data_IF_073560781461
#
_entry.id   IF_073560781461
#
_cell.length_a   1.000
_cell.length_b   1.000
_cell.length_c   1.000
_cell.angle_alpha   90.00
_cell.angle_beta   90.00
_cell.angle_gamma   90.00
#
_symmetry.space_group_name_H-M   'P 1'
#
loop_
_entity.id
_entity.type
_entity.pdbx_description
1 polymer ?
#
# COMPACT_ATOMS: atom_id res chain seq x y z
N UNK A 1 -12.87 4.33 -5.45
CA UNK A 1 -12.88 3.39 -5.25
C UNK A 1 -12.06 3.03 -3.82
N UNK A 2 -11.47 3.59 -3.00
CA UNK A 2 -10.51 3.68 -1.78
C UNK A 2 -10.78 1.89 -1.01
N UNK A 3 -10.29 1.02 -1.69
CA UNK A 3 -9.89 -0.02 -0.95
C UNK A 3 -8.71 0.29 0.17
N UNK A 4 -9.09 -0.56 1.52
CA UNK A 4 -8.52 -0.71 2.61
C UNK A 4 -7.16 -1.57 2.69
N UNK A 5 -5.69 -0.86 3.36
CA UNK A 5 -4.51 -1.29 3.34
C UNK A 5 -3.87 -2.80 3.49
N UNK A 6 -5.12 -3.49 3.89
CA UNK A 6 -5.55 -4.83 3.85
C UNK A 6 -6.04 -5.95 3.54
N UNK A 7 -6.43 -5.23 1.69
CA UNK A 7 -6.67 -5.82 0.99
C UNK A 7 -7.30 -6.86 0.34
N UNK A 8 -8.67 -6.51 1.45
CA UNK A 8 -10.02 -7.00 1.27
C UNK A 8 -10.42 -5.30 0.48
N UNK A 9 -10.95 -6.33 -1.21
CA UNK A 9 -11.77 -5.36 -2.05
C UNK A 9 -13.02 -4.95 -1.58
N UNK A 10 -13.19 -4.35 0.00
CA UNK A 10 -14.39 -3.69 -0.01
C UNK A 10 -13.93 -1.99 -0.12
N UNK A 11 -15.11 -1.29 -0.12
CA UNK A 11 -14.99 0.55 0.26
C UNK A 11 -15.01 0.32 1.84
N UNK A 12 -13.77 1.69 2.16
CA UNK A 12 -13.39 1.98 2.96
C UNK A 12 -14.77 2.46 4.04
N UNK A 13 -15.36 3.02 3.53
CA UNK A 13 -16.48 3.71 4.40
C UNK A 13 -17.56 2.65 4.98
N UNK A 14 -17.34 1.93 4.38
CA UNK A 14 -18.82 0.55 4.47
C UNK A 14 -17.88 -0.36 5.68
N UNK A 15 -16.49 -0.60 5.42
CA UNK A 15 -15.68 -1.08 6.63
C UNK A 15 -15.86 -0.46 7.76
N UNK A 16 -15.38 0.85 7.98
CA UNK A 16 -15.32 1.53 9.15
C UNK A 16 -16.83 1.54 9.88
N UNK A 17 -17.67 1.60 9.10
CA UNK A 17 -18.92 1.59 9.45
C UNK A 17 -19.49 0.09 10.29
N UNK A 18 -19.11 -0.53 9.47
CA UNK A 18 -19.30 -2.27 9.63
C UNK A 18 -18.87 -1.98 11.35
N UNK A 19 -17.08 -1.80 11.23
CA UNK A 19 -16.72 -2.27 12.52
C UNK A 19 -16.69 -1.33 13.78
N UNK A 20 -16.99 -0.22 13.35
CA UNK A 20 -17.46 0.67 14.31
C UNK A 20 -18.70 -0.08 14.91
N UNK A 21 -19.69 -0.29 14.04
CA UNK A 21 -21.15 -0.69 14.71
C UNK A 21 -20.99 -2.40 15.97
N UNK A 22 -20.33 -3.30 14.90
CA UNK A 22 -20.06 -4.52 15.45
C UNK A 22 -19.06 -4.17 17.46
N UNK A 23 -17.92 -2.98 17.25
CA UNK A 23 -17.47 -2.61 18.56
C UNK A 23 -18.24 -1.88 19.30
N UNK A 24 -19.46 -0.78 19.08
CA UNK A 24 -20.14 0.22 19.98
C UNK A 24 -21.12 0.09 19.59
N UNK A 25 -22.06 -0.41 18.38
CA UNK A 25 -23.19 -0.55 18.49
C UNK A 25 -24.50 -1.70 18.81
N UNK A 26 -23.70 -2.99 19.16
CA UNK A 26 -24.17 -4.44 19.52
C UNK A 26 -25.05 -3.97 20.64
N UNK A 27 -24.91 -3.28 21.28
CA UNK A 27 -25.63 -3.05 22.68
C UNK A 27 -27.07 -1.87 22.12
N UNK A 28 -26.77 -1.16 21.06
CA UNK A 28 -27.55 0.23 20.88
C UNK A 28 -28.91 -0.35 20.35
N UNK A 29 -30.36 0.03 21.60
CA UNK A 29 -31.53 -0.11 20.95
C UNK A 29 -31.73 -0.09 19.79
N UNK A 30 -32.77 -0.46 18.81
CA UNK A 30 -33.04 0.20 17.80
C UNK A 30 -31.82 0.03 16.77
N UNK A 31 -30.33 -0.26 16.56
CA UNK A 31 -30.25 0.19 15.61
C UNK A 31 -30.46 -0.52 13.84
N UNK A 32 -29.47 0.38 13.24
CA UNK A 32 -30.44 0.60 11.96
C UNK A 32 -32.08 0.96 12.30
N UNK A 33 -32.52 0.76 13.21
CA UNK A 33 -34.27 1.35 13.03
C UNK A 33 -34.31 3.32 12.82
N UNK A 34 -33.84 2.84 14.18
CA UNK A 34 -33.67 4.70 14.57
C UNK A 34 -32.82 5.68 13.72
N UNK A 35 -33.09 6.85 12.99
CA UNK A 35 -32.52 7.48 12.44
C UNK A 35 -31.45 8.52 13.25
N UNK A 36 -30.47 8.50 13.01
CA UNK A 36 -29.06 9.41 12.97
C UNK A 36 -29.32 10.55 13.05
N UNK A 37 -28.60 11.76 13.61
CA UNK A 37 -28.67 13.23 12.99
C UNK A 37 -28.21 13.68 11.87
N UNK A 38 -29.49 13.73 11.18
CA UNK A 38 -29.17 14.28 9.83
C UNK A 38 -28.02 14.85 8.94
N UNK A 39 -27.66 15.87 10.36
CA UNK A 39 -26.82 16.97 9.82
C UNK A 39 -25.19 16.42 10.64
N UNK A 40 -24.98 15.45 11.22
CA UNK A 40 -24.08 14.67 11.30
C UNK A 40 -23.71 13.62 10.33
N UNK A 41 -24.55 12.99 9.48
CA UNK A 41 -24.37 11.77 8.72
C UNK A 41 -24.16 12.98 7.54
N UNK A 42 -24.79 14.23 7.03
CA UNK A 42 -24.27 14.72 5.98
C UNK A 42 -23.02 15.13 6.16
N UNK A 43 -22.53 15.84 7.11
CA UNK A 43 -20.82 16.01 7.46
C UNK A 43 -19.83 14.90 7.59
N UNK A 44 -20.13 13.67 7.99
CA UNK A 44 -19.47 12.07 7.84
C UNK A 44 -19.33 11.91 6.09
N UNK A 45 -20.34 12.15 5.59
CA UNK A 45 -20.59 11.95 4.27
C UNK A 45 -19.74 13.00 3.32
N UNK A 46 -19.62 14.12 3.60
CA UNK A 46 -18.93 15.44 2.87
C UNK A 46 -17.40 15.23 3.94
N UNK A 47 -17.04 14.46 4.54
CA UNK A 47 -15.83 14.42 4.74
C UNK A 47 -15.28 13.35 3.91
N UNK A 48 -15.99 11.84 3.84
CA UNK A 48 -15.59 11.29 3.18
C UNK A 48 -15.42 10.86 1.34
N UNK A 49 -16.28 11.94 1.11
CA UNK A 49 -16.30 12.57 -0.55
C UNK A 49 -15.11 13.09 -0.73
N UNK A 50 -14.45 14.30 0.47
CA UNK A 50 -13.45 14.86 0.36
C UNK A 50 -12.32 13.72 0.40
N UNK A 51 -12.01 12.55 0.84
CA UNK A 51 -11.22 11.19 0.88
C UNK A 51 -10.48 11.42 1.85
N UNK A 52 -11.12 12.09 3.41
CA UNK A 52 -10.33 12.36 4.77
C UNK A 52 -10.79 11.39 5.96
N UNK A 53 -10.22 10.66 6.75
CA UNK A 53 -10.71 9.85 7.55
C UNK A 53 -11.54 10.62 8.73
N UNK A 54 -12.56 10.29 8.94
CA UNK A 54 -13.68 11.27 10.16
C UNK A 54 -13.19 9.74 11.32
N UNK A 55 -12.90 10.30 12.82
CA UNK A 55 -13.12 9.39 13.85
C UNK A 55 -14.49 9.14 13.74
N UNK A 56 -15.34 7.78 13.43
CA UNK A 56 -16.36 7.77 13.61
C UNK A 56 -16.45 7.39 15.32
N UNK A 57 -15.85 7.57 16.41
CA UNK A 57 -15.40 7.34 17.80
C UNK A 57 -16.43 8.24 18.68
N UNK A 58 -16.68 9.64 17.67
CA UNK A 58 -16.75 10.37 18.33
C UNK A 58 -18.33 10.52 17.66
N UNK A 59 -18.88 9.94 17.09
CA UNK A 59 -19.93 9.67 16.82
C UNK A 59 -21.01 8.59 17.03
N UNK A 60 -22.50 9.08 17.79
CA UNK A 60 -23.59 7.44 18.01
C UNK A 60 -23.46 7.12 17.23
N UNK A 61 -23.89 5.85 17.56
CA UNK A 61 -24.40 4.64 16.56
C UNK A 61 -25.25 4.73 15.53
N UNK A 62 -26.34 5.15 15.73
CA UNK A 62 -27.56 5.97 14.87
C UNK A 62 -26.86 6.20 14.04
N UNK A 63 -26.53 7.38 13.94
CA UNK A 63 -26.15 8.40 12.97
C UNK A 63 -24.71 7.23 11.86
N UNK A 64 -23.57 6.57 12.98
CA UNK A 64 -23.17 5.49 11.50
C UNK A 64 -23.61 4.61 10.88
N UNK A 65 -24.71 4.37 11.46
CA UNK A 65 -25.67 3.19 11.13
C UNK A 65 -26.68 3.60 9.84
N UNK A 66 -26.91 5.03 10.13
CA UNK A 66 -27.68 5.98 9.00
C UNK A 66 -26.73 6.36 7.47
N UNK A 67 -25.34 6.56 8.06
CA UNK A 67 -24.14 6.75 6.86
C UNK A 67 -24.12 5.69 6.15
N UNK A 68 -23.77 4.18 6.64
CA UNK A 68 -23.99 2.89 6.34
C UNK A 68 -25.47 3.13 4.97
N UNK A 69 -26.42 2.73 5.45
CA UNK A 69 -27.91 2.91 4.97
C UNK A 69 -27.52 3.49 3.86
N UNK A 70 -27.20 4.94 3.96
CA UNK A 70 -26.90 6.15 3.19
C UNK A 70 -25.92 6.13 1.57
N UNK A 71 -25.19 5.47 2.05
CA UNK A 71 -23.75 4.75 1.21
C UNK A 71 -24.40 3.89 0.19
N UNK A 72 -24.98 2.58 0.76
CA UNK A 72 -25.46 1.62 0.07
C UNK A 72 -26.37 1.95 -0.68
N UNK A 73 -27.33 2.76 -0.39
CA UNK A 73 -28.81 3.46 -1.22
C UNK A 73 -28.16 4.07 -2.02
N UNK A 74 -26.84 4.94 -2.02
CA UNK A 74 -26.12 6.04 -3.02
C UNK A 74 -25.00 5.24 -3.92
N UNK A 75 -24.89 3.91 -3.95
CA UNK A 75 -24.59 3.03 -5.09
C UNK A 75 -25.35 3.33 -6.05
N UNK A 76 -24.30 3.11 -7.09
CA UNK A 76 -25.25 3.25 -8.76
C UNK A 76 -26.18 1.86 -9.11
N UNK A 77 -25.59 1.19 -8.67
CA UNK A 77 -26.22 -0.14 -9.36
C UNK A 77 -26.86 -1.12 -7.59
N UNK A 78 -27.89 -1.97 -7.60
CA UNK A 78 -28.18 -2.84 -6.72
C UNK A 78 -26.78 -3.67 -6.04
N UNK A 79 -26.73 -3.84 -5.16
CA UNK A 79 -26.08 -4.63 -4.66
C UNK A 79 -25.99 -6.36 -5.26
N UNK A 80 -27.60 -6.87 -6.07
CA UNK A 80 -27.53 -8.21 -6.28
C UNK A 80 -27.33 -7.67 -7.82
N UNK A 81 -27.58 -6.40 -8.48
CA UNK A 81 -28.17 -5.88 -9.83
C UNK A 81 -29.19 -6.30 -10.25
N UNK A 82 -29.82 -5.47 -11.02
CA UNK A 82 -31.42 -5.18 -11.09
C UNK A 82 -32.07 -6.41 -11.94
N UNK A 83 -31.62 -7.13 -12.71
CA UNK A 83 -31.73 -8.51 -13.78
C UNK A 83 -32.04 -9.98 -12.42
N UNK A 84 -30.84 -10.07 -11.76
CA UNK A 84 -30.91 -10.48 -10.78
C UNK A 84 -32.33 -10.66 -9.34
N UNK A 85 -32.50 -9.50 -9.03
CA UNK A 85 -33.39 -9.56 -8.11
C UNK A 85 -34.44 -10.01 -8.01
N UNK A 86 -35.04 -9.88 -9.23
CA UNK A 86 -36.08 -10.41 -9.86
C UNK A 86 -36.25 -12.07 -9.67
N UNK A 87 -34.94 -13.09 -10.13
CA UNK A 87 -34.71 -14.37 -9.78
C UNK A 87 -34.86 -14.79 -8.92
N UNK A 88 -33.46 -13.79 -7.82
CA UNK A 88 -33.88 -14.21 -6.32
C UNK A 88 -35.69 -14.16 -5.85
N UNK A 89 -36.42 -13.36 -6.17
CA UNK A 89 -38.29 -13.25 -5.73
C UNK A 89 -38.57 -14.34 -6.09
N UNK A 90 -38.28 -14.87 -7.48
CA UNK A 90 -38.80 -16.12 -7.79
C UNK A 90 -38.22 -17.26 -7.63
N UNK A 91 -37.24 -17.41 -7.30
CA UNK A 91 -36.72 -18.35 -5.98
C UNK A 91 -37.44 -18.48 -5.34
N UNK A 92 -38.08 -17.64 -4.50
CA UNK A 92 -38.56 -17.28 -3.18
C UNK A 92 -40.29 -17.79 -3.11
N UNK A 93 -40.68 -18.33 -4.57
CA UNK A 93 -41.83 -19.16 -4.82
C UNK A 93 -41.33 -20.98 -4.71
N UNK A 94 -40.52 -21.32 -4.32
CA UNK A 94 -40.51 -22.63 -4.95
C UNK A 94 -40.99 -23.12 -3.34
N UNK A 95 -41.52 -24.29 -3.69
CA UNK A 95 -42.35 -24.87 -2.63
C UNK A 95 -41.70 -25.66 -1.37
N UNK A 96 -40.13 -26.06 -1.94
CA UNK A 96 -39.17 -26.65 -1.26
C UNK A 96 -38.39 -26.03 -0.55
N UNK A 97 -37.69 -26.01 0.98
CA UNK A 97 -36.68 -24.94 1.12
C UNK A 97 -35.58 -25.30 0.58
N UNK A 98 -34.98 -26.74 0.36
CA UNK A 98 -33.70 -26.95 0.35
C UNK A 98 -33.46 -26.25 -1.47
N UNK A 99 -34.54 -26.47 -2.36
CA UNK A 99 -34.68 -25.99 -3.55
C UNK A 99 -34.23 -24.62 -3.92
N UNK A 100 -35.11 -24.02 -2.79
CA UNK A 100 -34.55 -22.31 -2.56
C UNK A 100 -33.20 -21.97 -2.40
N UNK A 101 -33.12 -22.21 -1.40
CA UNK A 101 -31.35 -22.46 -0.89
C UNK A 101 -30.27 -23.01 -2.22
N UNK A 102 -30.67 -23.57 -2.84
CA UNK A 102 -29.83 -24.87 -3.98
C UNK A 102 -30.12 -22.94 -5.56
N UNK A 103 -30.97 -23.05 -5.21
CA UNK A 103 -31.03 -21.83 -6.09
C UNK A 103 -30.51 -20.46 -5.85
N UNK A 104 -30.70 -19.76 -4.71
CA UNK A 104 -30.08 -18.93 -3.83
C UNK A 104 -28.74 -19.42 -4.24
N UNK A 105 -28.03 -20.24 -4.19
CA UNK A 105 -26.90 -20.33 -3.98
C UNK A 105 -26.01 -20.44 -5.50
N UNK A 106 -26.31 -20.98 -6.69
CA UNK A 106 -26.35 -20.95 -7.80
C UNK A 106 -26.63 -19.26 -8.52
N UNK A 107 -27.72 -18.21 -8.06
CA UNK A 107 -27.52 -16.86 -8.15
C UNK A 107 -26.62 -16.33 -7.53
N UNK A 108 -26.35 -16.58 -6.52
CA UNK A 108 -24.90 -15.95 -5.55
C UNK A 108 -23.71 -16.10 -6.59
N UNK A 109 -23.54 -17.07 -7.54
CA UNK A 109 -22.38 -17.57 -8.73
C UNK A 109 -22.86 -16.39 -9.88
N UNK A 110 -23.46 -15.73 -9.55
CA UNK A 110 -23.74 -14.95 -11.04
C UNK A 110 -23.45 -13.52 -10.80
N UNK A 111 -23.52 -13.35 -9.08
CA UNK A 111 -23.44 -11.91 -8.82
C UNK A 111 -21.73 -11.64 -8.78
N UNK A 112 -21.62 -10.29 -9.27
CA UNK A 112 -20.36 -9.95 -9.69
C UNK A 112 -19.62 -10.10 -7.93
N UNK A 113 -18.18 -10.68 -8.03
CA UNK A 113 -17.02 -11.03 -7.00
C UNK A 113 -17.01 -9.72 -5.84
N UNK A 114 -17.19 -8.38 -5.91
CA UNK A 114 -16.83 -6.82 -5.45
C UNK A 114 -18.89 -7.51 -5.06
N UNK A 115 -19.46 -6.96 -5.70
CA UNK A 115 -20.78 -7.05 -4.72
C UNK A 115 -21.22 -8.30 -3.80
N UNK A 116 -20.71 -9.48 -4.32
CA UNK A 116 -21.12 -10.76 -3.67
C UNK A 116 -20.14 -10.59 -2.22
N UNK A 117 -18.93 -10.18 -1.85
CA UNK A 117 -18.52 -9.51 -1.07
C UNK A 117 -18.94 -8.64 0.27
N UNK A 118 -19.48 -8.40 -0.91
CA UNK A 118 -20.09 -6.80 0.05
C UNK A 118 -21.93 -7.22 0.51
N UNK A 119 -21.96 -7.79 0.16
CA UNK A 119 -23.20 -8.62 0.59
C UNK A 119 -23.21 -9.87 1.54
N UNK A 120 -22.31 -10.64 1.07
CA UNK A 120 -21.68 -11.10 2.60
C UNK A 120 -21.23 -10.69 3.61
N UNK A 121 -20.82 -9.86 3.43
CA UNK A 121 -20.10 -9.06 4.83
C UNK A 121 -21.92 -8.23 5.80
N UNK A 122 -22.60 -7.74 4.83
CA UNK A 122 -23.49 -7.19 4.93
C UNK A 122 -24.92 -8.05 5.66
N UNK A 123 -24.53 -8.88 5.12
CA UNK A 123 -25.57 -10.15 5.73
C UNK A 123 -25.33 -10.83 7.05
N UNK A 124 -23.83 -10.87 6.70
CA UNK A 124 -23.66 -11.63 8.50
C UNK A 124 -22.95 -10.43 9.37
N UNK A 125 -22.93 -9.22 8.88
CA UNK A 125 -22.86 -8.46 10.20
C UNK A 125 -24.34 -8.07 10.58
N UNK A 126 -25.70 -8.05 9.77
CA UNK A 126 -26.70 -7.73 10.12
C UNK A 126 -27.22 -9.59 11.30
N UNK A 127 -26.78 -10.39 10.25
CA UNK A 127 -27.00 -11.68 11.37
C UNK A 127 -26.50 -11.56 12.92
N UNK A 128 -25.37 -11.03 13.05
CA UNK A 128 -24.52 -10.56 14.74
C UNK A 128 -25.53 -9.67 15.31
N UNK A 129 -26.38 -8.35 14.81
CA UNK A 129 -27.42 -8.07 15.11
C UNK A 129 -28.45 -8.91 15.48
N UNK A 130 -28.52 -9.12 14.54
CA UNK A 130 -30.16 -10.25 14.96
C UNK A 130 -29.57 -11.19 15.85
N UNK A 131 -28.62 -11.92 16.24
CA UNK A 131 -28.42 -12.63 17.06
C UNK A 131 -28.35 -12.08 18.76
N UNK A 132 -27.94 -10.63 18.30
CA UNK A 132 -28.02 -10.10 19.85
C UNK A 132 -29.43 -8.90 19.67
N UNK A 133 -30.63 -9.69 19.58
CA UNK A 133 -32.12 -9.07 19.60
C UNK A 133 -32.15 -8.80 21.31
N UNK A 134 -31.86 -9.29 21.90
CA UNK A 134 -32.34 -9.69 23.68
C UNK A 134 -31.90 -7.83 23.99
N UNK A 135 -30.54 -7.43 23.21
CA UNK A 135 -30.17 -6.17 23.63
C UNK A 135 -30.82 -5.12 22.15
N UNK A 136 -30.23 -5.38 21.57
CA UNK A 136 -30.52 -4.56 19.92
C UNK A 136 -32.18 -4.29 20.20
N UNK A 137 -33.15 -5.02 20.21
CA UNK A 137 -34.46 -5.11 20.03
C UNK A 137 -34.48 -5.52 18.26
N UNK A 138 -34.09 -5.74 17.85
CA UNK A 138 -34.15 -6.02 16.48
C UNK A 138 -34.16 -7.56 15.89
N UNK A 139 -35.08 -7.91 15.31
CA UNK A 139 -35.44 -8.97 14.95
C UNK A 139 -35.25 -9.06 13.43
N UNK A 140 -34.82 -10.11 12.56
CA UNK A 140 -34.61 -10.68 11.46
C UNK A 140 -36.37 -9.83 10.76
N UNK A 141 -37.37 -9.65 11.19
CA UNK A 141 -38.50 -9.11 10.09
C UNK A 141 -38.23 -7.20 10.49
N UNK A 142 -37.65 -7.03 11.76
CA UNK A 142 -37.63 -5.72 11.69
C UNK A 142 -36.39 -4.96 11.09
N UNK A 143 -35.44 -5.93 10.81
CA UNK A 143 -33.77 -5.64 9.80
C UNK A 143 -34.18 -5.72 8.66
N UNK A 144 -35.20 -6.63 8.35
CA UNK A 144 -35.79 -7.01 6.97
C UNK A 144 -36.37 -5.56 6.20
N UNK A 145 -36.90 -5.01 7.06
CA UNK A 145 -38.04 -3.67 6.79
C UNK A 145 -37.20 -2.59 6.76
N UNK A 146 -36.23 -2.39 7.63
CA UNK A 146 -35.34 -1.62 7.48
C UNK A 146 -34.16 -1.18 6.32
N UNK A 147 -33.80 -2.35 6.16
CA UNK A 147 -32.79 -2.83 5.37
C UNK A 147 -33.36 -3.01 3.37
N UNK A 148 -34.48 -3.28 3.29
CA UNK A 148 -35.56 -3.12 1.96
C UNK A 148 -35.31 -1.60 1.32
N UNK A 149 -35.68 -0.57 2.48
CA UNK A 149 -35.55 0.45 0.92
C UNK A 149 -33.85 1.25 1.07
N UNK A 150 -32.96 0.29 1.83
CA UNK A 150 -31.79 0.46 1.75
C UNK A 150 -31.19 -0.35 0.18
N UNK A 151 -31.42 -1.50 0.24
CA UNK A 151 -30.54 -2.25 -0.63
C UNK A 151 -31.55 -2.32 -2.16
N UNK A 152 -32.71 -2.46 -1.98
CA UNK A 152 -34.04 -2.45 -2.46
C UNK A 152 -34.06 -3.67 -3.38
N UNK A 153 -33.98 -4.69 -2.14
CA UNK A 153 -34.59 -6.31 -2.53
C UNK A 153 -35.55 -6.57 -1.54
N UNK A 154 -36.64 -6.74 -1.78
CA UNK A 154 -37.39 -7.45 -1.13
C UNK A 154 -37.32 -8.26 -0.16
N UNK A 155 -38.39 -8.33 1.21
CA UNK A 155 -38.00 -8.77 2.23
C UNK A 155 -38.13 -9.95 2.78
N UNK A 156 -38.65 -10.80 1.61
CA UNK A 156 -38.61 -12.12 1.37
C UNK A 156 -37.21 -12.83 0.97
N UNK A 157 -36.49 -12.03 -0.08
CA UNK A 157 -35.25 -12.43 0.04
C UNK A 157 -34.34 -12.17 0.88
N UNK A 158 -34.48 -11.15 1.82
CA UNK A 158 -34.11 -10.91 3.02
C UNK A 158 -33.73 -11.82 4.19
N UNK A 159 -35.38 -12.52 4.01
CA UNK A 159 -35.31 -13.39 4.90
C UNK A 159 -34.67 -14.68 5.08
N UNK A 160 -34.38 -14.94 3.77
CA UNK A 160 -34.07 -16.06 3.08
C UNK A 160 -32.54 -15.96 3.75
N UNK A 161 -31.60 -14.77 3.09
CA UNK A 161 -30.47 -14.64 3.47
C UNK A 161 -29.95 -14.71 5.10
N UNK A 162 -30.80 -14.24 5.90
CA UNK A 162 -30.95 -14.35 7.40
C UNK A 162 -31.23 -15.58 7.77
N UNK A 163 -31.90 -16.47 7.62
CA UNK A 163 -32.16 -17.46 8.03
C UNK A 163 -31.07 -18.87 7.60
N UNK A 164 -30.55 -18.44 6.21
CA UNK A 164 -29.06 -19.48 6.07
C UNK A 164 -28.20 -18.54 5.36
N UNK A 165 -27.48 -18.03 6.43
CA UNK A 165 -26.05 -17.17 6.26
C UNK A 165 -25.28 -18.35 5.87
N UNK A 166 -24.88 -19.16 7.12
CA UNK A 166 -23.86 -20.20 6.53
C UNK A 166 -24.15 -20.93 5.81
N UNK A 167 -25.30 -21.90 5.40
CA UNK A 167 -25.23 -21.78 3.87
C UNK A 167 -25.44 -21.35 2.39
N UNK A 168 -25.64 -19.74 2.72
CA UNK A 168 -25.43 -19.33 1.51
C UNK A 168 -24.10 -18.41 1.57
N UNK A 169 -23.03 -17.91 2.52
CA UNK A 169 -21.91 -17.26 2.53
C UNK A 169 -21.18 -18.20 3.33
N UNK A 170 -20.96 -19.58 4.29
CA UNK A 170 -20.25 -20.21 4.87
C UNK A 170 -19.96 -19.26 6.15
N UNK A 171 -18.66 -19.08 6.63
CA UNK A 171 -18.26 -19.04 7.64
C UNK A 171 -17.10 -17.47 7.72
N UNK A 172 -18.23 -16.34 6.84
CA UNK A 172 -17.38 -15.20 6.77
C UNK A 172 -17.31 -14.26 8.15
N UNK A 173 -15.75 -14.31 8.00
CA UNK A 173 -15.48 -13.33 9.24
C UNK A 173 -14.78 -11.74 9.10
N UNK A 174 -16.07 -11.30 9.71
CA UNK A 174 -15.97 -9.49 9.69
C UNK A 174 -14.37 -9.62 10.52
N UNK A 175 -13.60 -8.81 9.36
CA UNK A 175 -12.01 -8.43 9.65
C UNK A 175 -12.38 -7.24 10.26
N UNK A 176 -11.49 -6.60 11.50
CA UNK A 176 -12.18 -5.50 12.16
C UNK A 176 -11.11 -4.71 11.21
N UNK A 177 -11.43 -3.44 11.30
CA UNK A 177 -10.87 -2.44 10.47
C UNK A 177 -9.08 -1.57 11.29
N UNK A 178 -8.33 -2.08 11.23
CA UNK A 178 -7.09 -1.60 11.61
C UNK A 178 -6.66 -0.32 10.97
N UNK A 179 -6.53 0.52 12.13
CA UNK A 179 -5.97 1.82 11.44
C UNK A 179 -4.14 1.54 11.33
N UNK A 180 -3.79 2.14 9.94
CA UNK A 180 -2.31 2.16 10.08
C UNK A 180 -1.69 2.56 11.44
N UNK A 181 -0.90 1.87 12.04
CA UNK A 181 -0.06 2.76 13.25
C UNK A 181 0.30 4.40 12.99
N UNK A 182 0.45 5.16 13.84
CA UNK A 182 0.61 6.16 14.15
C UNK A 182 2.36 6.72 14.73
N UNK A 183 2.67 7.32 14.40
CA UNK A 183 3.60 8.10 15.11
C UNK A 183 3.96 9.41 15.36
N UNK A 184 3.14 9.47 16.43
CA UNK A 184 2.80 10.94 17.11
C UNK A 184 3.86 11.90 17.46
N UNK A 185 5.07 11.53 17.71
CA UNK A 185 5.72 12.05 18.32
C UNK A 185 7.25 11.42 18.40
N UNK A 186 8.29 11.87 17.57
CA UNK A 186 9.71 11.20 17.41
C UNK A 186 10.56 11.06 18.51
N UNK A 187 10.08 11.62 19.49
CA UNK A 187 10.78 11.27 20.79
C UNK A 187 10.40 9.51 21.22
N UNK A 188 9.09 9.30 21.02
CA UNK A 188 8.10 8.32 21.49
C UNK A 188 8.28 7.40 20.46
N UNK A 189 9.10 5.89 20.78
CA UNK A 189 8.92 4.64 20.15
C UNK A 189 7.03 4.32 19.53
N UNK A 190 6.22 4.00 19.10
CA UNK A 190 5.02 3.47 19.38
C UNK A 190 4.92 2.14 19.95
N UNK A 191 4.08 1.74 20.60
CA UNK A 191 3.86 0.06 20.52
C UNK A 191 3.92 -0.59 19.70
N UNK A 192 4.97 -1.31 19.11
CA UNK A 192 5.14 -2.09 18.01
C UNK A 192 4.10 -3.51 18.35
N UNK A 193 3.85 -4.17 17.24
CA UNK A 193 3.49 -5.33 17.60
C UNK A 193 4.29 -6.29 17.73
N UNK A 194 4.04 -7.27 18.92
CA UNK A 194 4.83 -8.35 19.00
C UNK A 194 4.92 -9.69 18.57
N UNK A 195 3.76 -9.87 17.93
CA UNK A 195 3.88 -11.49 17.05
C UNK A 195 3.87 -11.02 16.29
N UNK A 196 4.68 -12.25 15.40
CA UNK A 196 5.40 -12.21 13.75
C UNK A 196 4.36 -12.13 12.79
N UNK A 197 2.76 -12.65 12.87
CA UNK A 197 2.27 -12.48 12.07
C UNK A 197 1.39 -10.99 12.45
N UNK A 198 0.82 -10.56 13.10
CA UNK A 198 0.79 -9.00 13.61
C UNK A 198 1.73 -7.89 12.79
N UNK A 199 3.04 -8.52 13.17
CA UNK A 199 4.05 -7.57 12.64
C UNK A 199 3.85 -7.85 11.12
N UNK A 200 3.65 -8.75 10.40
CA UNK A 200 3.39 -8.79 9.10
C UNK A 200 2.34 -7.87 8.38
N UNK A 201 1.23 -8.24 8.88
CA UNK A 201 0.12 -7.67 8.67
C UNK A 201 0.33 -6.31 8.63
N UNK A 202 0.91 -5.59 9.62
CA UNK A 202 1.05 -4.31 10.15
C UNK A 202 2.17 -3.59 8.69
N UNK A 203 2.94 -3.99 8.55
CA UNK A 203 4.05 -3.71 7.08
C UNK A 203 3.09 -3.49 6.02
N UNK A 204 2.36 -5.07 5.95
CA UNK A 204 1.33 -4.81 4.97
C UNK A 204 0.63 -3.78 4.43
N UNK A 205 0.39 -3.41 6.01
CA UNK A 205 -0.88 -2.28 6.07
C UNK A 205 -0.31 -0.64 5.22
N UNK A 206 0.81 -0.55 6.32
CA UNK A 206 1.94 0.06 6.03
C UNK A 206 2.37 0.92 4.90
N UNK A 207 3.07 -0.74 3.82
CA UNK A 207 3.51 -0.70 2.56
C UNK A 207 2.60 -0.13 1.35
N UNK A 208 1.13 -0.65 1.67
CA UNK A 208 -0.01 -0.16 1.08
C UNK A 208 -0.09 1.50 0.91
N UNK A 209 0.13 2.08 2.64
CA UNK A 209 -0.25 3.71 2.71
C UNK A 209 0.92 4.25 2.16
N UNK A 210 2.04 3.60 1.97
CA UNK A 210 2.81 4.17 1.23
C UNK A 210 2.78 4.00 -0.32
N UNK A 211 2.61 3.23 -0.68
CA UNK A 211 2.10 3.02 -2.20
C UNK A 211 1.52 4.33 -2.47
N UNK A 212 0.03 4.47 -2.03
CA UNK A 212 -0.82 5.62 -1.90
C UNK A 212 -0.30 7.06 -1.69
N UNK A 213 0.00 7.24 -0.85
CA UNK A 213 0.67 8.39 -0.31
C UNK A 213 1.75 8.82 -1.60
N UNK A 214 2.76 7.87 -2.04
CA UNK A 214 3.76 8.33 -3.53
C UNK A 214 2.73 8.39 -4.73
N UNK A 215 1.55 7.55 -4.47
CA UNK A 215 0.79 7.82 -6.14
C UNK A 215 0.61 9.10 -6.21
N UNK A 216 -0.12 9.82 -4.40
CA UNK A 216 -0.59 11.25 -4.93
C UNK A 216 0.18 12.08 -4.89
N UNK A 217 1.49 12.07 -4.46
CA UNK A 217 2.59 13.21 -4.79
C UNK A 217 2.98 13.00 -6.20
N UNK A 218 2.85 11.88 -6.72
CA UNK A 218 2.81 11.82 -8.02
C UNK A 218 2.17 12.68 -9.05
N UNK A 219 0.73 12.18 -8.42
CA UNK A 219 -0.15 12.79 -9.06
C UNK A 219 0.01 14.64 -9.14
N UNK A 220 1.01 15.40 -8.49
CA UNK A 220 0.87 17.00 -8.61
C UNK A 220 0.25 17.70 -7.52
N UNK A 221 -0.16 17.36 -6.50
CA UNK A 221 -0.21 17.77 -5.14
C UNK A 221 0.79 17.11 -3.82
N UNK A 222 1.62 18.83 -4.27
CA UNK A 222 2.46 19.22 -3.05
C UNK A 222 1.81 19.76 -1.94
N UNK A 223 1.22 18.33 -1.34
CA UNK A 223 0.97 18.67 0.32
C UNK A 223 2.09 18.91 1.16
N UNK A 224 2.56 19.67 2.01
CA UNK A 224 3.36 19.26 3.02
C UNK A 224 3.32 18.49 3.68
N UNK A 225 1.81 18.48 4.22
CA UNK A 225 1.55 17.31 5.49
C UNK A 225 1.50 15.74 4.88
N UNK A 226 1.38 15.79 3.27
CA UNK A 226 1.23 14.66 3.17
C UNK A 226 2.67 13.79 2.39
N UNK A 227 3.73 14.91 2.34
CA UNK A 227 4.92 14.47 2.37
C UNK A 227 5.40 14.26 4.20
N UNK A 228 5.11 15.16 4.77
CA UNK A 228 5.57 14.38 6.57
C UNK A 228 4.48 13.06 6.76
N UNK A 229 3.57 13.09 6.37
CA UNK A 229 2.96 11.42 6.22
C UNK A 229 3.93 10.30 5.35
N UNK A 230 4.09 10.80 4.73
CA UNK A 230 4.97 10.13 3.42
C UNK A 230 6.41 9.52 4.67
N UNK A 231 7.49 10.48 5.19
CA UNK A 231 8.13 9.84 6.21
C UNK A 231 7.68 9.59 7.52
N UNK A 232 6.84 9.59 8.12
CA UNK A 232 6.26 8.82 9.13
C UNK A 232 6.05 7.45 8.76
N UNK A 233 5.27 7.12 7.55
CA UNK A 233 5.19 5.61 7.13
C UNK A 233 6.07 5.06 6.77
N UNK A 234 7.18 5.60 6.02
CA UNK A 234 9.02 5.02 5.98
C UNK A 234 9.25 4.55 7.34
N UNK A 235 8.98 5.46 8.66
CA UNK A 235 9.89 5.51 9.57
C UNK A 235 9.62 4.27 10.19
N UNK A 236 7.82 4.30 10.33
CA UNK A 236 7.18 2.82 10.96
C UNK A 236 7.24 1.50 10.25
N UNK A 237 7.82 1.94 8.50
CA UNK A 237 8.12 0.85 8.24
C UNK A 237 9.52 0.04 8.15
N UNK A 238 10.22 1.38 8.27
CA UNK A 238 11.91 0.58 9.07
C UNK A 238 12.23 0.03 10.25
N UNK A 239 11.21 0.63 11.20
CA UNK A 239 11.31 0.32 12.44
C UNK A 239 10.35 -1.68 12.67
N UNK A 240 9.62 -2.19 11.99
CA UNK A 240 8.39 -2.99 11.74
C UNK A 240 9.27 -4.00 11.00
N UNK A 241 10.23 -3.16 9.84
CA UNK A 241 10.85 -4.59 9.42
C UNK A 241 11.80 -4.91 10.10
N UNK A 242 12.79 -4.08 10.74
CA UNK A 242 13.51 -4.65 11.97
C UNK A 242 13.65 -5.52 12.69
N UNK A 243 12.35 -5.30 13.50
CA UNK A 243 11.41 -5.97 14.47
C UNK A 243 11.65 -7.18 14.02
N UNK A 244 10.31 -7.31 12.84
CA UNK A 244 10.27 -8.54 12.20
C UNK A 244 11.86 -9.96 11.60
N UNK A 245 12.80 -8.86 11.28
CA UNK A 245 14.40 -9.60 11.58
C UNK A 245 14.69 -10.27 12.70
N UNK A 246 14.39 -9.27 13.69
CA UNK A 246 14.48 -9.40 15.28
C UNK A 246 13.62 -11.19 15.90
N UNK A 247 12.64 -10.83 15.37
CA UNK A 247 11.64 -12.20 15.27
C UNK A 247 11.82 -13.64 14.97
N UNK A 248 11.95 -13.27 13.30
CA UNK A 248 13.17 -14.68 12.95
C UNK A 248 13.75 -14.76 13.30
N UNK A 249 14.80 -14.17 13.79
CA UNK A 249 16.04 -14.73 14.49
C UNK A 249 15.83 -15.36 15.30
N UNK A 250 14.66 -14.77 16.54
CA UNK A 250 14.70 -15.17 18.15
C UNK A 250 13.79 -16.51 17.92
N UNK A 251 12.91 -16.71 16.54
CA UNK A 251 12.30 -17.93 16.00
C UNK A 251 13.62 -19.12 15.73
N UNK A 252 14.24 -18.70 15.43
CA UNK A 252 15.28 -19.20 14.64
C UNK A 252 16.00 -20.26 15.72
N UNK A 253 16.50 -18.83 16.59
CA UNK A 253 17.72 -19.46 17.64
C UNK A 253 16.71 -20.70 19.13
N UNK A 254 15.46 -20.43 19.36
CA UNK A 254 14.62 -21.12 20.00
C UNK A 254 14.26 -22.27 18.78
N UNK A 255 14.31 -22.94 18.09
CA UNK A 255 13.99 -23.78 17.56
C UNK A 255 15.05 -24.54 17.52
N UNK A 256 16.21 -24.05 17.19
CA UNK A 256 17.62 -24.67 17.73
C UNK A 256 17.96 -25.12 18.73
N UNK A 257 17.59 -24.20 19.76
CA UNK A 257 17.71 -24.68 21.24
C UNK A 257 17.07 -25.78 21.75
N UNK A 258 15.73 -25.78 20.94
CA UNK A 258 14.76 -26.90 21.01
C UNK A 258 15.11 -28.34 20.79
N UNK A 259 15.46 -27.98 19.08
CA UNK A 259 16.56 -29.25 18.74
C UNK A 259 17.24 -29.71 19.53
N UNK A 260 18.46 -29.02 19.92
CA UNK A 260 19.47 -29.32 21.03
C UNK A 260 18.68 -30.22 22.52
N UNK A 261 17.79 -29.40 23.15
CA UNK A 261 17.26 -30.04 24.18
C UNK A 261 16.65 -31.35 23.40
N UNK A 262 15.83 -31.55 22.39
CA UNK A 262 15.45 -33.13 22.04
C UNK A 262 16.32 -33.74 21.84
N UNK A 263 17.64 -33.64 21.00
CA UNK A 263 18.50 -34.42 21.11
C UNK A 263 19.49 -34.80 22.50
N UNK A 264 19.73 -33.86 23.72
CA UNK A 264 20.23 -34.29 24.46
C UNK A 264 19.17 -34.92 25.89
N UNK A 265 17.71 -34.94 25.55
CA UNK A 265 17.13 -35.84 25.93
C UNK A 265 17.20 -37.18 25.17
N UNK A 266 17.47 -37.43 24.28
CA UNK A 266 17.78 -39.03 23.71
C UNK A 266 18.44 -39.41 23.98
N UNK A 267 20.04 -38.46 24.41
CA UNK A 267 21.02 -39.02 24.64
C UNK A 267 21.34 -39.32 26.26
N UNK A 268 20.24 -38.84 27.19
CA UNK A 268 20.78 -39.10 28.53
C UNK A 268 20.24 -40.17 29.45
N UNK A 269 19.30 -41.35 28.02
CA UNK A 269 19.03 -42.57 28.77
C UNK A 269 19.59 -43.88 28.76
N UNK A 270 21.25 -43.66 28.85
CA UNK A 270 22.21 -44.59 27.71
C UNK A 270 23.20 -44.29 28.80
N UNK A 271 23.69 -45.64 29.78
CA UNK A 271 25.47 -45.69 30.03
C UNK A 271 26.13 -44.82 30.81
N UNK A 272 26.85 -44.82 32.27
CA UNK A 272 27.50 -44.44 33.07
C UNK A 272 28.76 -45.27 31.79
N UNK A 273 29.98 -43.71 31.57
CA UNK A 273 30.70 -44.20 30.99
C UNK A 273 31.87 -43.84 30.96
N UNK A 274 32.97 -44.73 30.86
CA UNK A 274 34.17 -44.61 31.29
C UNK A 274 35.47 -43.23 30.91
N UNK A 275 36.22 -42.71 31.93
CA UNK A 275 36.67 -41.34 31.30
C UNK A 275 37.23 -41.54 29.92
N UNK A 276 37.61 -42.74 29.32
CA UNK A 276 38.41 -42.61 27.86
C UNK A 276 37.03 -42.36 26.83
N UNK A 277 35.63 -42.76 27.34
CA UNK A 277 34.30 -42.13 26.33
C UNK A 277 34.30 -40.98 26.19
N UNK A 278 34.26 -40.19 27.40
CA UNK A 278 33.88 -38.67 27.38
C UNK A 278 35.41 -38.36 26.69
N UNK A 279 36.48 -38.23 26.39
CA UNK A 279 37.00 -37.82 25.76
C UNK A 279 37.09 -37.82 24.15
N UNK A 280 36.63 -39.33 23.81
CA UNK A 280 35.54 -39.34 22.73
C UNK A 280 34.96 -38.45 21.94
N UNK A 281 34.18 -38.37 22.99
CA UNK A 281 32.62 -37.54 22.54
C UNK A 281 32.93 -36.48 22.64
N UNK A 282 33.97 -35.54 23.51
CA UNK A 282 34.27 -34.61 23.59
C UNK A 282 35.27 -34.19 22.21
N UNK A 283 35.89 -35.28 21.47
CA UNK A 283 36.67 -35.04 19.91
C UNK A 283 35.46 -34.89 19.21
N UNK A 284 34.62 -35.82 19.42
CA UNK A 284 33.54 -35.73 18.10
C UNK A 284 32.71 -34.60 17.87
N UNK A 285 31.97 -33.92 19.70
CA UNK A 285 31.38 -32.62 19.33
C UNK A 285 32.67 -31.69 19.24
N UNK A 286 33.79 -31.56 18.75
CA UNK A 286 34.65 -30.58 18.63
C UNK A 286 35.18 -30.33 16.75
N UNK A 287 35.08 -31.85 16.81
CA UNK A 287 34.59 -32.06 14.75
C UNK A 287 33.70 -31.38 14.33
N UNK A 288 32.56 -32.03 15.15
CA UNK A 288 31.10 -31.68 15.02
C UNK A 288 30.60 -29.79 14.37
N UNK A 289 31.10 -29.69 15.67
CA UNK A 289 31.41 -27.88 15.74
C UNK A 289 31.86 -27.38 14.80
N UNK A 290 33.13 -28.25 13.96
CA UNK A 290 34.10 -27.31 13.65
C UNK A 290 32.99 -27.64 12.17
N UNK A 291 32.89 -28.11 11.68
CA UNK A 291 32.20 -29.08 10.57
C UNK A 291 30.98 -28.24 10.40
N UNK A 292 29.87 -27.80 11.58
CA UNK A 292 28.97 -26.61 10.83
C UNK A 292 29.55 -25.62 10.78
N UNK A 293 30.33 -24.69 11.47
CA UNK A 293 31.07 -23.74 11.58
C UNK A 293 31.64 -23.76 10.03
N UNK A 294 32.52 -24.31 9.94
CA UNK A 294 32.76 -24.22 8.05
C UNK A 294 31.89 -24.37 7.14
N UNK A 295 30.67 -25.01 7.62
CA UNK A 295 29.36 -25.28 6.55
C UNK A 295 28.63 -23.72 6.69
N UNK A 296 28.26 -22.99 7.79
CA UNK A 296 27.98 -21.91 8.10
C UNK A 296 28.50 -20.50 7.49
N UNK A 297 30.46 -20.77 7.37
CA UNK A 297 31.07 -19.65 7.08
C UNK A 297 30.99 -19.65 5.23
N UNK A 298 31.00 -21.29 4.71
CA UNK A 298 30.59 -21.62 3.09
C UNK A 298 28.97 -20.92 2.99
N UNK A 299 28.25 -21.13 3.59
CA UNK A 299 26.77 -20.44 3.52
C UNK A 299 27.16 -19.08 3.18
N UNK A 300 27.06 -18.71 4.51
CA UNK A 300 27.66 -16.90 4.09
C UNK A 300 28.35 -16.22 3.02
N UNK A 301 29.36 -16.88 3.05
CA UNK A 301 30.16 -15.99 1.53
C UNK A 301 29.31 -16.57 0.37
N UNK A 302 28.93 -17.82 0.44
CA UNK A 302 28.15 -17.95 -0.83
C UNK A 302 26.91 -16.70 -1.13
N UNK A 303 26.15 -16.40 -0.39
CA UNK A 303 24.97 -15.52 -0.05
C UNK A 303 25.55 -14.38 -0.76
N UNK A 304 26.89 -13.96 -0.06
CA UNK A 304 27.18 -12.40 -0.18
C UNK A 304 27.91 -12.52 -1.75
N UNK A 305 28.58 -14.02 -2.26
CA UNK A 305 29.14 -13.67 -3.59
C UNK A 305 27.99 -14.02 -4.33
N UNK A 306 26.41 -14.11 -4.29
CA UNK A 306 25.54 -14.29 -5.10
C UNK A 306 25.02 -12.79 -5.01
N UNK A 307 24.94 -12.14 -4.08
CA UNK A 307 24.49 -10.80 -4.14
C UNK A 307 25.43 -9.76 -4.97
N UNK A 308 27.05 -10.17 -4.72
CA UNK A 308 27.73 -9.51 -5.48
C UNK A 308 27.37 -9.38 -7.10
N UNK A 309 27.12 -11.06 -7.42
CA UNK A 309 26.90 -11.06 -9.07
C UNK A 309 26.03 -10.11 -9.47
N UNK A 310 24.45 -10.43 -8.85
CA UNK A 310 23.11 -9.75 -9.18
C UNK A 310 24.00 -8.45 -9.55
N UNK A 311 24.15 -7.60 -8.01
CA UNK A 311 25.00 -6.55 -8.62
C UNK A 311 25.73 -5.67 -9.47
N UNK A 312 26.46 -7.00 -10.02
CA UNK A 312 27.55 -6.80 -11.35
C UNK A 312 26.63 -6.33 -12.30
N UNK A 313 25.88 -7.18 -12.35
CA UNK A 313 25.10 -7.48 -13.62
C UNK A 313 24.13 -6.79 -13.99
N UNK A 314 23.60 -6.10 -12.59
CA UNK A 314 22.17 -4.89 -12.69
C UNK A 314 23.11 -3.66 -13.52
N UNK A 315 24.67 -3.88 -12.66
CA UNK A 315 25.37 -2.17 -13.17
C UNK A 315 26.14 -2.87 -14.95
N UNK A 316 26.26 -3.53 -14.81
CA UNK A 316 26.28 -3.78 -16.64
C UNK A 316 25.34 -3.74 -17.31
N UNK A 317 24.06 -3.67 -16.82
CA UNK A 317 22.86 -3.40 -17.66
C UNK A 317 22.52 -1.86 -17.79
N UNK A 318 22.67 -1.62 -16.79
CA UNK A 318 22.57 0.23 -16.51
C UNK A 318 23.48 0.57 -17.52
N UNK A 319 24.86 0.26 -17.28
CA UNK A 319 25.97 0.49 -18.49
C UNK A 319 25.49 0.70 -20.08
N UNK A 320 24.67 -0.60 -20.42
CA UNK A 320 24.19 -0.62 -21.95
C UNK A 320 23.13 0.04 -21.94
N UNK A 321 22.47 0.19 -21.24
CA UNK A 321 20.67 1.02 -21.58
C UNK A 321 21.80 2.98 -21.82
N UNK A 322 22.72 2.65 -20.95
CA UNK A 322 23.44 4.54 -20.93
C UNK A 322 24.12 4.73 -22.63
N UNK A 323 25.04 3.71 -22.96
CA UNK A 323 25.43 3.52 -24.21
C UNK A 323 24.85 3.48 -25.49
N UNK A 324 23.58 2.95 -25.14
CA UNK A 324 22.00 2.73 -26.06
C UNK A 324 21.61 3.99 -26.20
N UNK A 325 21.17 5.20 -25.58
CA UNK A 325 20.80 5.99 -25.07
C UNK A 325 21.90 7.32 -25.97
N UNK A 326 23.22 6.90 -25.66
CA UNK A 326 24.29 7.77 -25.97
C UNK A 326 24.42 7.19 -28.08
N UNK A 327 24.44 6.29 -28.05
CA UNK A 327 23.98 5.82 -29.86
C UNK A 327 22.91 6.43 -30.19
N UNK A 328 21.82 6.62 -29.85
CA UNK A 328 20.64 7.18 -29.66
C UNK A 328 20.64 8.97 -30.13
N UNK A 329 21.28 9.63 -28.83
CA UNK A 329 21.57 10.98 -29.05
C UNK A 329 22.65 10.72 -30.21
N UNK A 330 23.59 10.42 -30.80
CA UNK A 330 24.04 10.73 -31.54
C UNK A 330 23.95 10.83 -33.28
N UNK A 331 23.02 9.84 -33.24
CA UNK A 331 22.13 9.56 -34.98
C UNK A 331 21.36 10.73 -34.45
N UNK A 332 20.55 11.71 -33.78
CA UNK A 332 19.87 12.64 -33.56
C UNK A 332 20.63 13.97 -33.92
N UNK A 333 21.47 13.95 -33.55
CA UNK A 333 22.91 14.87 -33.80
C UNK A 333 22.92 14.90 -35.22
N UNK A 334 23.50 13.65 -35.77
CA UNK A 334 23.55 13.72 -37.10
C UNK A 334 23.03 13.95 -38.07
N UNK A 335 21.54 13.58 -37.71
CA UNK A 335 20.37 13.67 -38.72
C UNK A 335 20.01 15.48 -38.62
N UNK A 336 20.03 16.46 -37.27
CA UNK A 336 20.01 17.66 -37.23
C UNK A 336 20.53 18.55 -38.01
N UNK A 337 22.16 17.98 -37.88
CA UNK A 337 23.30 18.29 -38.73
C UNK A 337 23.17 18.06 -39.74
N UNK A 338 22.39 17.16 -40.66
CA UNK A 338 22.62 17.19 -42.14
C UNK A 338 21.46 17.86 -42.64
N UNK A 339 20.38 18.11 -41.89
CA UNK A 339 19.25 19.07 -42.26
C UNK A 339 19.32 20.46 -41.71
N UNK A 340 20.52 20.99 -41.12
CA UNK A 340 20.97 21.93 -40.96
C UNK A 340 22.04 22.41 -42.40
N UNK A 341 23.07 21.39 -43.07
CA UNK A 341 23.57 21.86 -44.29
C UNK A 341 22.31 21.45 -45.40
N UNK A 342 21.21 20.70 -45.24
CA UNK A 342 20.33 21.25 -46.64
C UNK A 342 19.76 22.28 -46.37
N UNK A 343 19.17 22.40 -45.51
CA UNK A 343 18.89 24.29 -45.45
C UNK A 343 19.79 25.32 -45.85
N UNK A 344 20.81 25.36 -45.39
CA UNK A 344 22.37 26.13 -46.04
C UNK A 344 22.23 25.80 -47.43
N UNK A 345 22.16 24.77 -47.71
CA UNK A 345 22.04 24.38 -49.48
C UNK A 345 21.08 25.02 -49.94
N UNK A 346 19.97 25.34 -49.56
CA UNK A 346 18.58 25.77 -50.07
C UNK A 346 18.52 27.39 -50.50
N UNK A 347 19.27 28.12 -49.18
CA UNK A 347 19.32 29.55 -48.83
C UNK A 347 20.02 30.10 -50.25
N UNK A 348 19.10 30.87 -51.03
CA UNK A 348 19.73 31.93 -52.03
C UNK A 348 20.25 32.97 -51.41
N UNK A 349 20.90 33.90 -51.67
CA UNK A 349 21.23 35.26 -51.12
C UNK A 349 19.76 36.44 -52.14
N UNK A 350 19.28 37.23 -50.95
CA UNK A 350 18.66 37.82 -51.37
C UNK A 350 18.92 39.01 -52.26
N UNK A 351 18.45 39.38 -52.92
CA UNK A 351 18.71 40.52 -53.71
C UNK A 351 18.81 42.14 -52.68
N UNK A 352 19.99 43.00 -53.62
CA UNK A 352 20.05 44.35 -53.04
C UNK A 352 19.14 45.21 -52.90
N UNK A 353 19.04 46.26 -51.58
CA UNK A 353 18.02 47.44 -52.06
C UNK A 353 18.71 48.25 -51.44
N UNK A 354 18.98 49.04 -51.98
CA UNK A 354 19.57 50.47 -51.58
C UNK A 354 19.66 51.56 -51.02
N UNK A 355 19.37 52.06 -50.09
CA UNK A 355 18.86 54.02 -49.60
C UNK A 355 19.45 54.71 -50.35
N UNK A 356 18.51 55.98 -50.24
CA UNK A 356 18.51 57.23 -51.41
C UNK A 356 19.41 58.32 -50.43
N UNK A 357 20.32 58.73 -51.18
CA UNK A 357 21.32 60.01 -51.77
C UNK A 357 20.87 60.95 -50.64
N UNK A 358 22.12 61.75 -50.14
CA UNK A 358 22.58 62.54 -50.54
C UNK A 358 22.85 64.28 -49.96
N UNK A 359 23.93 64.85 -49.79
CA UNK A 359 25.41 65.20 -50.34
C UNK A 359 26.45 65.58 -49.34
N UNK A 360 28.04 65.79 -49.86
CA UNK A 360 28.86 65.85 -49.73
C UNK A 360 29.30 67.74 -49.36
N UNK A 361 30.62 67.75 -49.18
CA UNK A 361 32.00 67.20 -49.57
C UNK A 361 33.46 67.52 -48.87
N UNK A 362 34.23 66.40 -49.82
CA UNK A 362 35.54 66.66 -49.73
C UNK A 362 36.43 66.85 -48.47
N UNK A 363 37.74 66.08 -48.87
CA UNK A 363 38.96 65.53 -48.69
C UNK A 363 39.95 66.28 -48.03
N UNK A 364 40.72 66.04 -47.81
CA UNK A 364 42.04 64.66 -47.41
C UNK A 364 42.86 65.76 -46.26
N UNK A 365 43.17 64.13 -45.48
CA UNK A 365 44.52 63.84 -45.18
C UNK A 365 45.10 62.91 -43.90
N UNK A 366 46.12 62.30 -44.24
CA UNK A 366 46.91 61.41 -43.18
C UNK A 366 47.38 61.19 -41.92
N UNK A 367 48.26 60.75 -40.83
CA UNK A 367 48.80 60.62 -40.00
C UNK A 367 49.20 61.36 -38.80
N UNK A 368 48.98 60.28 -37.88
CA UNK A 368 49.55 60.29 -36.74
C UNK A 368 49.78 61.26 -35.34
N UNK A 369 49.32 60.39 -34.55
CA UNK A 369 50.49 60.48 -32.82
C UNK A 369 49.49 61.52 -32.01
N UNK A 370 49.13 60.66 -31.27
CA UNK A 370 49.93 60.51 -29.86
C UNK A 370 49.13 60.41 -28.48
N UNK A 371 49.40 59.94 -27.85
CA UNK A 371 49.35 60.16 -26.28
C UNK A 371 47.91 60.62 -25.25
N UNK A 372 47.99 59.73 -24.15
CA UNK A 372 48.62 59.02 -23.37
C UNK A 372 47.75 58.97 -22.52
N UNK A 373 47.61 57.50 -21.41
CA UNK A 373 47.67 57.81 -20.00
C UNK A 373 46.07 57.74 -19.44
N UNK A 374 45.66 56.93 -18.50
CA UNK A 374 46.89 56.42 -17.13
C UNK A 374 45.80 55.18 -16.47
N UNK A 375 46.40 54.26 -16.30
CA UNK A 375 46.59 53.31 -15.37
C UNK A 375 46.51 53.74 -14.21
N UNK A 376 46.15 53.23 -12.90
CA UNK A 376 47.11 52.11 -12.80
C UNK A 376 46.52 50.91 -12.18
N UNK A 377 47.68 49.74 -11.69
CA UNK A 377 48.21 48.94 -10.91
C UNK A 377 47.48 48.37 -10.33
N UNK A 378 46.71 47.13 -10.14
CA UNK A 378 48.28 45.64 -10.21
C UNK A 378 48.75 45.88 -8.58
N UNK A 379 49.49 44.62 -8.18
CA UNK A 379 49.75 43.12 -8.80
C UNK A 379 49.75 42.17 -7.57
N UNK A 380 49.57 40.96 -8.22
CA UNK A 380 50.91 40.10 -8.24
C UNK A 380 50.52 38.58 -7.34
N UNK A 381 51.64 37.60 -7.64
CA UNK A 381 51.63 36.62 -8.52
C UNK A 381 51.61 34.96 -8.24
N UNK A 382 52.02 34.29 -9.29
CA UNK A 382 52.21 32.91 -9.78
C UNK A 382 51.98 31.51 -8.54
N UNK A 383 52.57 30.53 -9.91
CA UNK A 383 52.45 29.12 -10.18
C UNK A 383 53.79 28.75 -9.06
N UNK A 384 54.02 27.48 -8.32
CA UNK A 384 54.73 26.29 -9.10
C UNK A 384 54.24 25.65 -8.03
N UNK A 385 54.48 24.59 -8.41
CA UNK A 385 55.30 22.67 -8.63
C UNK A 385 55.38 22.37 -6.65
N UNK A 386 54.93 20.98 -6.79
CA UNK A 386 55.37 19.70 -6.38
C UNK A 386 55.29 19.98 -4.47
N UNK A 387 55.47 18.77 -3.96
CA UNK A 387 55.42 17.30 -3.91
C UNK A 387 55.00 17.12 -2.55
N UNK A 388 55.31 15.31 -2.29
CA UNK A 388 55.74 14.70 -1.33
C UNK A 388 54.49 14.72 -0.09
N UNK A 389 54.02 13.46 0.40
CA UNK A 389 53.98 13.01 1.92
C UNK A 389 54.05 13.64 3.37
N UNK A 390 53.11 13.55 3.85
CA UNK A 390 53.21 12.60 4.55
C UNK A 390 51.71 11.99 5.62
#
# INVERSE_FOLDING_TARGET
>A
MTALYDGIQLPAIFRECVDYIENYGMKCEGIYRVSGMKSKVDELKAAYDREECPCLEEYDPHTVASLLKQYLRELPENILGRDLAQWFEDACGRQVEAEKVTEFQRLLTEVPLESRLLLSWLVTHMDHVIAREAETKMNIQNISIVLNPTIQIGNRVLYMFFTHVKELFGDVVLKPVVRPLRWSNMATMPALPETQESIKEEIRRQEFLLNCLHRDLQAGVKDLSKEERLWEVQRILTALKRKLREAKRQECESKIAQEIASLSKEDVSKEEMTENEEEVINLLLAQLAKKTFKRLLDLTLNVYFVALKNKNTHLNQAIHEEQEAILELRVQLRLLQSHKLQQELTAQPPAEQAPPTQPSPEAPAATTNGKAAKDPSKPSPNKDKRDTNM
#
